data_IF_727350764896
#
_entry.id   IF_727350764896
#
_cell.length_a   1.000
_cell.length_b   1.000
_cell.length_c   1.000
_cell.angle_alpha   90.00
_cell.angle_beta   90.00
_cell.angle_gamma   90.00
#
_symmetry.space_group_name_H-M   'P 1'
#
loop_
_entity.id
_entity.type
_entity.pdbx_description
1 polymer ?
#
# COMPACT_ATOMS: atom_id res chain seq x y z
N UNK A 1 3.61 -0.03 -14.25
CA UNK A 1 4.11 -0.60 -12.78
C UNK A 1 3.61 -0.59 -11.36
N UNK A 2 2.93 0.70 -11.44
CA UNK A 2 1.84 0.24 -10.22
C UNK A 2 1.09 -0.49 -10.51
N UNK A 3 0.47 -1.20 -11.43
CA UNK A 3 -0.37 -1.79 -11.70
C UNK A 3 -0.18 -3.48 -11.08
N UNK A 4 1.22 -3.36 -11.52
CA UNK A 4 2.14 -4.55 -11.07
C UNK A 4 2.22 -4.47 -9.91
N UNK A 5 2.79 -3.46 -9.14
CA UNK A 5 2.37 -3.38 -7.41
C UNK A 5 1.17 -3.85 -7.12
N UNK A 6 0.02 -3.28 -7.31
CA UNK A 6 -1.26 -3.82 -6.87
C UNK A 6 -1.36 -5.58 -7.05
N UNK A 7 -0.93 -5.98 -8.28
CA UNK A 7 -0.85 -7.66 -8.29
C UNK A 7 -0.19 -7.89 -7.53
N UNK A 8 0.45 -7.74 -7.01
CA UNK A 8 2.07 -7.96 -6.08
C UNK A 8 1.18 -8.40 -4.68
N UNK A 9 0.38 -7.28 -4.50
CA UNK A 9 -0.23 -6.69 -2.75
C UNK A 9 -1.24 -7.86 -2.98
N UNK A 10 -1.93 -8.26 -3.79
CA UNK A 10 -2.83 -9.60 -3.40
C UNK A 10 -2.29 -10.83 -3.67
N UNK A 11 -1.08 -10.87 -4.10
CA UNK A 11 -0.15 -12.27 -4.21
C UNK A 11 0.74 -12.47 -2.51
N UNK A 12 0.76 -10.86 -1.99
CA UNK A 12 1.65 -11.01 -0.34
C UNK A 12 0.81 -10.66 0.49
N UNK A 13 -0.39 -10.25 0.65
CA UNK A 13 -1.34 -10.00 1.62
C UNK A 13 -1.92 -11.22 2.48
N UNK A 14 -2.07 -11.63 3.47
CA UNK A 14 -2.54 -12.27 4.22
C UNK A 14 -3.54 -11.42 5.52
N UNK A 15 -4.04 -12.50 6.11
CA UNK A 15 -4.72 -12.03 7.47
C UNK A 15 -3.72 -11.60 8.29
N UNK A 16 -2.54 -11.89 8.20
CA UNK A 16 -1.27 -12.09 9.43
C UNK A 16 -0.19 -10.63 9.15
N UNK A 17 -0.94 -9.92 7.39
CA UNK A 17 0.28 -8.66 7.84
C UNK A 17 -0.54 -7.35 7.98
N UNK A 18 0.57 -6.59 8.09
CA UNK A 18 0.52 -5.46 9.26
C UNK A 18 0.67 -4.30 8.02
N UNK A 19 0.29 -3.31 8.54
CA UNK A 19 0.24 -2.07 7.84
C UNK A 19 1.84 -1.94 7.37
N UNK A 20 2.88 -2.28 8.46
CA UNK A 20 4.13 -2.03 8.48
C UNK A 20 5.03 -2.87 7.15
N UNK A 21 4.14 -4.54 7.14
CA UNK A 21 4.77 -5.09 6.57
C UNK A 21 4.62 -4.84 5.09
N UNK A 22 3.87 -4.38 4.65
CA UNK A 22 3.38 -4.01 3.37
C UNK A 22 4.04 -2.92 2.96
N UNK A 23 4.53 -2.10 4.35
CA UNK A 23 5.13 -0.56 3.84
C UNK A 23 6.79 -0.87 3.18
N UNK A 24 7.18 -1.96 4.04
CA UNK A 24 8.49 -2.51 3.86
C UNK A 24 8.21 -3.34 2.62
N UNK A 25 8.01 -4.18 2.38
CA UNK A 25 7.82 -5.07 0.94
C UNK A 25 7.16 -4.29 -0.35
N UNK A 26 6.26 -3.65 0.17
CA UNK A 26 6.01 -2.31 -1.25
C UNK A 26 7.55 -1.87 -1.45
N UNK A 27 7.73 -0.85 -0.92
CA UNK A 27 9.12 0.05 -0.51
C UNK A 27 10.12 -0.67 -1.41
N UNK A 28 10.52 -1.80 -1.22
CA UNK A 28 11.66 -2.81 -1.30
C UNK A 28 11.52 -2.99 -2.92
N UNK A 29 9.98 -3.27 -3.57
CA UNK A 29 9.57 -3.75 -4.84
C UNK A 29 9.80 -2.49 -5.61
N UNK A 30 9.67 -1.23 -5.08
CA UNK A 30 9.46 0.04 -5.81
C UNK A 30 11.17 0.15 -6.45
N UNK A 31 11.99 0.21 -4.96
CA UNK A 31 13.13 0.25 -5.42
C UNK A 31 13.96 -0.79 -6.53
N UNK A 32 13.80 -1.94 -5.89
CA UNK A 32 14.49 -3.08 -6.84
C UNK A 32 13.95 -3.06 -8.33
N UNK A 33 12.73 -2.54 -8.64
CA UNK A 33 12.47 -2.70 -10.03
C UNK A 33 12.50 -0.55 -10.70
N UNK A 34 13.41 -0.21 -9.62
CA UNK A 34 13.84 1.17 -10.39
C UNK A 34 13.42 2.14 -10.12
N UNK A 35 12.42 1.71 -9.80
CA UNK A 35 11.44 3.26 -9.29
C UNK A 35 11.70 4.07 -7.64
N UNK A 36 11.19 5.52 -7.63
CA UNK A 36 11.04 5.76 -6.31
C UNK A 36 9.87 5.94 -6.38
N UNK A 37 9.45 6.05 -4.40
CA UNK A 37 8.21 6.39 -3.69
C UNK A 37 8.13 7.85 -3.96
N UNK A 38 7.55 8.61 -4.68
CA UNK A 38 6.78 10.02 -4.48
C UNK A 38 6.17 10.77 -3.30
N UNK A 39 5.91 9.51 -2.48
CA UNK A 39 5.38 10.04 -1.25
C UNK A 39 6.77 10.18 -0.02
N UNK A 40 6.52 11.65 0.54
CA UNK A 40 7.96 12.40 0.95
C UNK A 40 8.27 10.89 2.21
N UNK A 41 6.93 10.38 2.52
CA UNK A 41 7.90 9.67 4.46
C UNK A 41 7.11 8.06 3.75
N UNK A 42 7.66 7.87 2.43
CA UNK A 42 7.31 6.49 2.00
C UNK A 42 6.00 5.91 2.02
N UNK A 43 4.77 6.14 2.35
CA UNK A 43 3.41 5.97 2.94
C UNK A 43 2.79 5.67 1.58
N UNK A 44 2.54 4.11 1.00
CA UNK A 44 1.39 3.69 0.08
C UNK A 44 0.35 3.52 0.26
N UNK A 45 -0.64 4.26 1.73
CA UNK A 45 -2.08 4.26 1.48
C UNK A 45 -2.26 4.43 3.00
N UNK A 46 -3.83 4.17 3.23
CA UNK A 46 -4.56 3.89 4.42
C UNK A 46 -5.34 3.55 4.78
N UNK A 47 -6.21 3.47 5.84
CA UNK A 47 -7.75 2.84 6.29
C UNK A 47 -8.69 3.85 5.47
N UNK A 48 -9.46 3.25 5.43
CA UNK A 48 -10.88 3.94 5.72
C UNK A 48 -11.80 4.65 6.51
N UNK A 49 -12.09 5.53 6.93
CA UNK A 49 -12.75 5.83 8.13
C UNK A 49 -13.16 7.25 8.12
N UNK A 50 -14.18 7.22 8.94
CA UNK A 50 -15.31 8.78 8.89
C UNK A 50 -14.44 9.80 8.98
N UNK A 51 -13.62 9.87 10.13
CA UNK A 51 -12.43 10.99 10.56
C UNK A 51 -11.05 10.36 9.47
N UNK A 52 -10.40 11.67 9.13
CA UNK A 52 -9.05 11.47 8.84
C UNK A 52 -7.96 11.36 9.81
N UNK A 53 -8.38 11.99 11.15
CA UNK A 53 -7.56 11.89 12.21
C UNK A 53 -7.53 10.66 12.57
N UNK A 54 -8.60 9.80 12.39
CA UNK A 54 -8.41 8.43 13.16
C UNK A 54 -7.71 7.16 11.85
N UNK A 55 -7.23 7.85 10.74
CA UNK A 55 -6.69 7.02 9.66
C UNK A 55 -5.38 6.23 10.02
N UNK A 56 -5.08 4.90 9.86
CA UNK A 56 -4.03 4.42 9.92
C UNK A 56 -3.51 4.45 8.53
N UNK A 57 -2.07 4.67 8.16
CA UNK A 57 -1.36 4.43 7.30
C UNK A 57 -0.52 3.42 7.11
N UNK A 58 -0.02 3.33 5.73
CA UNK A 58 0.84 2.75 5.22
C UNK A 58 2.08 2.59 5.64
N UNK A 59 2.97 2.31 6.46
CA UNK A 59 3.91 3.60 6.80
C UNK A 59 4.77 2.70 7.72
N UNK A 60 6.04 3.21 7.91
CA UNK A 60 7.38 2.52 9.28
C UNK A 60 6.21 2.26 10.77
N UNK A 61 6.65 1.63 11.52
CA UNK A 61 5.97 1.67 12.92
C UNK A 61 4.49 1.06 13.04
N UNK A 62 3.75 1.09 12.27
CA UNK A 62 2.48 0.79 11.96
C UNK A 62 2.24 -0.66 11.94
N UNK A 63 2.21 -1.85 13.08
CA UNK A 63 2.42 -2.94 13.38
C UNK A 63 0.83 -3.28 13.58
N UNK A 64 -0.66 -2.65 13.20
CA UNK A 64 -2.19 -3.01 12.90
C UNK A 64 -2.11 -3.72 12.04
N UNK A 65 -2.51 -5.07 11.67
CA UNK A 65 -3.14 -5.47 10.17
C UNK A 65 -3.80 -5.01 10.12
N UNK A 66 -3.61 -5.33 8.41
CA UNK A 66 -4.22 -4.85 7.88
C UNK A 66 -5.85 -5.40 7.87
N UNK A 67 -6.26 -6.93 8.30
CA UNK A 67 -7.59 -7.34 8.14
C UNK A 67 -8.00 -6.94 9.68
N UNK A 68 -7.57 -5.73 10.63
CA UNK A 68 -8.37 -5.55 11.48
C UNK A 68 -8.91 -3.88 10.96
N UNK A 69 -8.57 -3.40 9.69
CA UNK A 69 -9.56 -2.55 9.34
C UNK A 69 -10.61 -2.99 8.09
N UNK A 70 -12.00 -1.88 8.03
CA UNK A 70 -12.73 -3.13 7.27
C UNK A 70 -12.52 -2.21 5.34
N UNK A 71 -11.72 -1.57 5.38
CA UNK A 71 -11.18 -1.16 4.20
C UNK A 71 -9.61 -0.27 4.14
N UNK A 72 -8.81 -0.50 3.44
CA UNK A 72 -8.01 0.44 3.02
C UNK A 72 -7.43 0.73 1.40
N UNK A 73 -6.87 1.72 1.48
CA UNK A 73 -6.44 2.24 0.44
C UNK A 73 -5.19 1.70 0.17
N UNK A 74 -4.42 1.38 -1.22
CA UNK A 74 -3.27 1.21 -1.84
C UNK A 74 -2.98 2.11 -3.03
N UNK A 75 -2.42 2.97 -2.72
CA UNK A 75 -2.32 4.22 -3.46
C UNK A 75 -0.94 4.68 -4.09
N UNK A 76 -0.03 3.67 -4.56
CA UNK A 76 1.67 4.22 -4.75
C UNK A 76 1.66 4.76 -5.49
N UNK A 77 2.22 6.26 -5.32
CA UNK A 77 2.97 7.21 -6.18
C UNK A 77 4.05 7.24 -6.40
N UNK A 78 4.66 6.56 -7.94
CA UNK A 78 6.03 6.30 -7.95
C UNK A 78 6.39 6.90 -9.64
N UNK A 79 7.82 6.75 -9.81
CA UNK A 79 8.64 7.63 -10.82
C UNK A 79 9.65 6.70 -11.32
N UNK A 80 10.27 6.67 -12.49
CA UNK A 80 11.59 6.20 -12.54
C UNK A 80 12.35 7.19 -12.15
N UNK A 81 13.84 6.98 -11.45
CA UNK A 81 14.62 7.80 -11.48
C UNK A 81 15.36 8.48 -12.08
N UNK A 82 14.86 10.04 -11.90
CA UNK A 82 15.45 11.32 -12.44
C UNK A 82 14.13 11.58 -14.04
N UNK A 83 13.36 10.94 -13.78
CA UNK A 83 12.27 11.07 -14.72
C UNK A 83 11.09 12.20 -14.47
N UNK A 84 10.72 13.16 -15.49
CA UNK A 84 10.26 14.14 -14.93
C UNK A 84 8.22 13.95 -14.54
N UNK A 85 8.07 12.43 -14.54
CA UNK A 85 6.73 11.77 -14.64
C UNK A 85 6.42 10.61 -13.76
N UNK A 86 5.22 10.95 -13.22
CA UNK A 86 4.89 9.82 -11.98
C UNK A 86 3.90 9.14 -12.14
N UNK A 87 3.25 8.14 -11.60
CA UNK A 87 2.47 7.00 -11.92
C UNK A 87 1.46 6.74 -10.54
N UNK A 88 0.47 7.18 -10.66
CA UNK A 88 -0.47 6.80 -9.54
C UNK A 88 -1.68 5.75 -9.75
N UNK A 89 -1.78 4.94 -8.99
CA UNK A 89 -3.31 4.21 -8.95
C UNK A 89 -3.88 3.73 -7.32
N UNK A 90 -4.78 4.35 -7.45
CA UNK A 90 -5.95 3.73 -6.16
C UNK A 90 -6.50 3.00 -6.61
N UNK A 91 -6.48 1.40 -5.47
CA UNK A 91 -7.49 1.14 -5.06
C UNK A 91 -7.94 0.96 -3.82
N UNK A 92 -9.25 0.48 -3.44
CA UNK A 92 -9.53 0.07 -2.35
C UNK A 92 -9.89 -1.63 -2.06
N UNK A 93 -9.40 -2.09 -1.04
CA UNK A 93 -9.26 -3.44 -0.66
C UNK A 93 -9.86 -3.92 0.64
N UNK A 94 -10.19 -4.83 1.01
CA UNK A 94 -10.44 -5.50 1.90
C UNK A 94 -10.81 -7.08 1.95
N UNK A 95 -10.94 -7.62 3.27
CA UNK A 95 -10.74 -8.85 3.42
C UNK A 95 -12.32 -9.83 3.40
N UNK A 96 -12.29 -10.76 2.75
CA UNK A 96 -13.79 -11.65 2.61
C UNK A 96 -13.26 -13.04 3.07
N UNK A 97 -13.60 -13.86 4.13
CA UNK A 97 -13.19 -14.96 4.52
C UNK A 97 -11.66 -15.03 4.33
N UNK A 98 -10.42 -14.37 5.06
CA UNK A 98 -9.28 -14.49 5.44
C UNK A 98 -8.30 -14.27 3.64
N UNK A 99 -9.11 -13.53 2.65
CA UNK A 99 -8.78 -13.58 1.47
C UNK A 99 -9.04 -12.01 1.10
N UNK A 100 -8.14 -11.60 0.02
CA UNK A 100 -7.78 -9.93 0.13
C UNK A 100 -8.77 -9.68 -1.46
N UNK A 101 -10.16 -8.85 -1.34
CA UNK A 101 -10.78 -8.44 -2.25
C UNK A 101 -9.99 -6.96 -2.87
N UNK A 102 -10.43 -6.89 -4.34
CA UNK A 102 -10.05 -5.29 -4.45
C UNK A 102 -11.56 -5.11 -4.81
N UNK A 103 -12.14 -3.95 -4.27
CA UNK A 103 -13.06 -3.25 -4.61
C UNK A 103 -13.20 -2.79 -5.76
#
# INVERSE_FOLDING_TARGET
>A
MESRLHQELLKYVTVETTFEDLYFHMNHLIKEYGFINLDFLGNLGHSIVNRSEDRIYIEKGNKTKLSDVNYFTFEPHISVLNSKYGYKKENIYYFVEEKLIEL
#
